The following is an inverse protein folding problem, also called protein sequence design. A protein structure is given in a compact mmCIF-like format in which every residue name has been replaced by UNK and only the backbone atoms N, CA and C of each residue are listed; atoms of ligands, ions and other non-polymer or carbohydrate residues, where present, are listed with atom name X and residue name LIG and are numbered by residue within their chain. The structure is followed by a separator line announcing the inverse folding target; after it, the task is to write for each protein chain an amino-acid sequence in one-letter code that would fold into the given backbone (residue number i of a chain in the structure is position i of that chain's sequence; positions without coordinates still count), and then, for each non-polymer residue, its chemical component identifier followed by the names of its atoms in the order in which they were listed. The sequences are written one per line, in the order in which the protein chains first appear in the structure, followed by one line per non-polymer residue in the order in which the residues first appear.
data_IF_602969977881
#
_entry.id   IF_602969977881
#
_cell.length_a   1.000
_cell.length_b   1.000
_cell.length_c   1.000
_cell.angle_alpha   90.00
_cell.angle_beta   90.00
_cell.angle_gamma   90.00
#
_symmetry.space_group_name_H-M   'P 1'
#
loop_
_entity.id
_entity.type
_entity.pdbx_description
1 polymer ?
#
# COMPACT_ATOMS: atom_id res chain seq x y z
N UNK A 1 2.99 19.02 3.43
CA UNK A 1 2.75 18.28 4.32
C UNK A 1 3.60 18.43 5.61
N UNK A 2 3.20 18.06 6.33
CA UNK A 2 4.39 18.91 7.22
C UNK A 2 5.56 18.18 8.10
N UNK A 3 6.91 18.32 8.01
CA UNK A 3 7.74 17.27 8.21
C UNK A 3 7.99 16.51 9.58
N UNK A 4 6.78 16.73 10.39
CA UNK A 4 6.80 15.97 11.59
C UNK A 4 6.06 14.52 11.15
N UNK A 5 5.17 14.57 9.75
CA UNK A 5 5.22 13.43 9.06
C UNK A 5 6.29 12.52 8.64
N UNK A 6 7.42 12.81 8.77
CA UNK A 6 8.03 11.77 8.24
C UNK A 6 9.13 11.40 9.37
N UNK A 7 8.83 11.93 10.62
CA UNK A 7 9.31 11.32 11.92
C UNK A 7 8.15 10.09 12.08
N UNK A 8 6.82 10.74 12.13
CA UNK A 8 5.67 9.59 12.61
C UNK A 8 5.28 8.42 11.81
N UNK A 9 5.76 8.15 10.54
CA UNK A 9 5.66 7.03 9.71
C UNK A 9 6.69 6.05 10.29
N UNK A 10 8.06 6.10 10.15
CA UNK A 10 8.70 5.04 10.58
C UNK A 10 8.05 4.77 12.14
N UNK A 11 7.73 5.87 12.54
CA UNK A 11 7.42 5.64 14.40
C UNK A 11 6.15 4.67 14.07
N UNK A 12 5.45 4.61 13.17
CA UNK A 12 4.24 4.13 12.86
C UNK A 12 4.69 2.43 12.36
N UNK A 13 5.49 2.30 11.67
CA UNK A 13 6.40 1.11 11.24
C UNK A 13 6.99 0.72 12.46
N UNK A 14 7.36 0.92 13.02
CA UNK A 14 8.18 0.75 14.29
C UNK A 14 7.46 -0.22 15.62
N UNK A 15 6.04 0.74 15.44
CA UNK A 15 4.85 -0.55 16.71
C UNK A 15 4.09 -1.58 15.62
N UNK A 16 4.67 -1.20 14.34
CA UNK A 16 4.04 -3.08 13.98
C UNK A 16 5.25 -4.10 13.90
N UNK A 17 6.16 -3.56 13.80
CA UNK A 17 7.18 -4.23 13.96
C UNK A 17 7.82 -5.19 15.59
N UNK A 18 7.51 -3.93 16.50
CA UNK A 18 7.32 -4.55 17.97
C UNK A 18 6.48 -5.46 18.10
N UNK A 19 5.19 -5.02 17.50
CA UNK A 19 4.33 -6.25 18.02
C UNK A 19 4.68 -7.49 17.20
N UNK A 20 5.23 -7.73 15.76
CA UNK A 20 5.64 -8.49 15.68
C UNK A 20 6.09 -9.71 16.39
N UNK A 21 7.58 -9.17 17.08
CA UNK A 21 8.84 -9.12 17.36
C UNK A 21 8.05 -9.87 19.36
N UNK A 22 7.49 -8.88 19.78
CA UNK A 22 6.77 -9.16 20.96
C UNK A 22 5.70 -10.27 20.89
N UNK A 23 4.87 -10.97 19.83
CA UNK A 23 5.03 -11.99 18.97
C UNK A 23 5.24 -13.30 18.89
N UNK A 24 6.38 -12.87 19.02
CA UNK A 24 7.82 -14.03 18.68
C UNK A 24 7.57 -14.72 17.18
N UNK A 25 7.39 -13.74 16.50
CA UNK A 25 7.54 -13.97 15.02
C UNK A 25 9.28 -13.61 14.42
N UNK A 26 9.69 -13.91 13.40
CA UNK A 26 10.68 -13.29 12.50
C UNK A 26 10.22 -12.46 11.68
N UNK A 27 10.45 -11.31 11.49
CA UNK A 27 10.52 -10.19 10.88
C UNK A 27 10.80 -10.68 9.48
N UNK A 28 11.42 -11.17 9.32
CA UNK A 28 12.18 -11.82 7.74
C UNK A 28 11.03 -12.82 7.20
N UNK A 29 9.94 -13.50 8.18
CA UNK A 29 8.50 -14.09 7.62
C UNK A 29 8.28 -13.00 6.55
N UNK A 30 7.74 -11.47 7.26
CA UNK A 30 7.26 -10.79 6.29
C UNK A 30 8.11 -10.08 5.22
N UNK A 31 9.06 -10.91 4.85
CA UNK A 31 9.98 -10.19 3.46
C UNK A 31 10.03 -11.37 2.60
N UNK A 32 8.35 -11.58 2.20
CA UNK A 32 8.31 -12.49 0.78
C UNK A 32 7.91 -12.11 -0.20
N UNK A 33 9.00 -12.37 -1.72
CA UNK A 33 9.15 -11.76 -2.88
C UNK A 33 7.79 -11.93 -3.65
N UNK A 34 7.31 -13.15 -3.96
CA UNK A 34 6.10 -13.44 -4.20
C UNK A 34 5.16 -12.48 -4.00
N UNK A 35 4.57 -12.33 -2.44
CA UNK A 35 3.41 -11.39 -1.92
C UNK A 35 3.53 -9.95 -2.02
N UNK A 36 5.01 -9.53 -2.03
CA UNK A 36 5.90 -8.28 -2.69
C UNK A 36 4.97 -7.97 -3.69
N UNK A 37 5.57 -8.97 -4.76
CA UNK A 37 5.43 -8.83 -6.50
C UNK A 37 4.02 -8.79 -6.60
N UNK A 38 3.11 -9.21 -5.97
CA UNK A 38 1.70 -9.50 -6.30
C UNK A 38 0.82 -8.32 -6.12
N UNK A 39 1.25 -7.33 -5.20
CA UNK A 39 0.35 -6.24 -4.11
C UNK A 39 1.20 -4.86 -4.92
N UNK A 40 2.62 -4.70 -5.39
CA UNK A 40 3.40 -3.83 -5.85
C UNK A 40 3.63 -3.87 -7.28
N UNK A 41 3.31 -4.81 -8.08
CA UNK A 41 4.09 -4.56 -9.58
C UNK A 41 2.65 -4.36 -10.29
N UNK A 42 1.37 -4.56 -9.85
CA UNK A 42 -0.18 -4.35 -10.50
C UNK A 42 -0.10 -2.98 -10.09
N UNK A 43 0.10 -2.27 -8.82
CA UNK A 43 -0.31 -1.01 -8.23
C UNK A 43 0.86 0.12 -9.20
N UNK A 44 2.20 -0.45 -9.35
CA UNK A 44 3.16 0.37 -10.05
C UNK A 44 2.26 0.22 -11.82
N UNK A 45 2.12 -0.96 -12.38
CA UNK A 45 2.21 -0.41 -13.27
C UNK A 45 0.65 -0.41 -13.95
N UNK A 46 -0.25 -0.46 -13.17
CA UNK A 46 -1.42 0.22 -13.53
C UNK A 46 -1.65 1.97 -13.15
N UNK A 47 -0.73 2.16 -11.95
CA UNK A 47 -0.55 3.95 -11.71
C UNK A 47 0.25 4.75 -12.78
N UNK A 48 1.46 3.88 -13.48
CA UNK A 48 2.50 4.86 -14.36
C UNK A 48 1.47 4.51 -15.40
N UNK A 49 0.15 3.65 -15.90
CA UNK A 49 -0.44 3.73 -16.97
C UNK A 49 -1.23 4.83 -17.18
N UNK A 50 -1.57 5.04 -16.20
CA UNK A 50 -3.41 6.10 -15.62
C UNK A 50 -2.33 7.36 -16.16
N UNK A 51 -1.41 8.12 -15.17
CA UNK A 51 -0.44 8.70 -14.62
C UNK A 51 0.60 9.19 -15.19
N UNK A 52 0.91 8.23 -15.87
CA UNK A 52 2.65 8.67 -16.12
C UNK A 52 3.20 8.68 -15.46
N UNK A 53 4.83 8.92 -15.16
CA UNK A 53 5.90 8.61 -14.37
C UNK A 53 5.75 10.13 -14.03
N UNK A 54 5.03 11.27 -14.42
CA UNK A 54 5.13 12.73 -13.93
C UNK A 54 4.30 12.70 -13.46
N UNK A 55 2.70 12.14 -13.57
CA UNK A 55 1.75 12.66 -12.38
C UNK A 55 2.18 12.04 -11.25
N UNK A 56 2.76 10.83 -11.40
CA UNK A 56 3.39 10.27 -9.98
C UNK A 56 3.83 11.40 -9.26
N UNK A 57 4.83 12.03 -9.48
CA UNK A 57 5.93 13.02 -9.22
C UNK A 57 5.17 14.04 -8.71
N UNK A 58 4.41 14.61 -9.69
CA UNK A 58 3.33 15.80 -9.55
C UNK A 58 2.68 15.38 -7.87
N UNK A 59 1.86 14.67 -7.88
CA UNK A 59 0.84 13.92 -7.03
C UNK A 59 1.50 14.06 -5.73
N UNK A 60 2.72 13.19 -5.54
CA UNK A 60 3.34 13.68 -4.61
C UNK A 60 4.29 15.00 -3.73
N UNK A 61 4.63 15.95 -4.98
CA UNK A 61 4.92 17.09 -5.09
C UNK A 61 3.68 18.03 -4.55
N UNK A 62 2.66 17.87 -5.07
CA UNK A 62 1.76 18.58 -4.89
C UNK A 62 1.40 18.63 -2.92
N UNK A 63 1.69 17.51 -2.69
CA UNK A 63 0.83 17.20 -0.93
C UNK A 63 2.35 17.82 -0.65
N UNK A 64 3.58 18.19 -0.54
CA UNK A 64 5.00 18.71 -0.02
C UNK A 64 4.49 20.00 -0.07
N UNK A 65 4.38 20.18 -1.13
CA UNK A 65 4.16 22.22 -1.33
C UNK A 65 3.52 22.94 -0.25
N UNK A 66 3.96 23.99 -0.03
CA UNK A 66 3.06 24.79 0.58
C UNK A 66 2.05 25.44 -0.18
N UNK A 67 2.03 26.03 -1.58
CA UNK A 67 1.22 26.58 -2.14
C UNK A 67 0.54 25.75 -3.03
N UNK A 68 0.39 24.84 -3.32
CA UNK A 68 -0.02 24.02 -4.64
C UNK A 68 -1.24 24.79 -5.53
N UNK A 69 -1.55 25.08 -6.56
CA UNK A 69 -2.67 25.43 -7.11
C UNK A 69 -3.89 24.30 -6.73
N UNK A 70 -5.00 25.32 -7.30
CA UNK A 70 -6.11 23.85 -7.18
C UNK A 70 -6.38 22.76 -8.10
N UNK A 71 -5.57 23.32 -8.80
CA UNK A 71 -5.85 21.95 -10.15
C UNK A 71 -4.75 20.87 -9.57
N UNK A 72 -3.72 21.19 -9.28
CA UNK A 72 -2.80 20.23 -8.74
C UNK A 72 -3.18 19.94 -7.60
N UNK A 73 -3.73 20.02 -6.20
CA UNK A 73 -4.22 19.11 -5.35
C UNK A 73 -5.50 18.79 -5.95
N UNK A 74 -6.44 18.90 -6.89
CA UNK A 74 -7.24 18.19 -7.35
C UNK A 74 -6.87 16.78 -8.24
N UNK A 75 -5.73 17.28 -8.59
CA UNK A 75 -4.85 16.27 -9.24
C UNK A 75 -4.29 14.61 -8.83
N UNK A 76 -3.72 15.27 -7.47
CA UNK A 76 -2.96 14.79 -6.42
C UNK A 76 -4.33 13.74 -5.85
N UNK A 77 -5.78 14.53 -5.23
CA UNK A 77 -6.11 14.03 -4.49
C UNK A 77 -6.89 12.41 -5.57
N UNK A 78 -7.11 12.81 -6.83
CA UNK A 78 -7.67 11.72 -7.52
C UNK A 78 -6.56 10.32 -7.77
N UNK A 79 -5.12 10.72 -7.91
CA UNK A 79 -3.58 10.33 -7.61
C UNK A 79 -4.35 9.09 -6.34
N UNK A 80 -3.97 9.75 -5.66
CA UNK A 80 -3.88 8.96 -3.89
C UNK A 80 -5.15 8.23 -3.83
N UNK A 81 -6.26 8.64 -4.82
CA UNK A 81 -7.72 7.78 -4.46
C UNK A 81 -7.72 6.70 -5.27
N UNK A 82 -6.99 6.89 -6.49
CA UNK A 82 -7.11 5.67 -7.01
C UNK A 82 -5.98 4.78 -6.89
N UNK A 83 -4.78 5.10 -6.50
CA UNK A 83 -3.59 4.53 -5.76
C UNK A 83 -4.31 3.43 -4.53
N UNK A 84 -4.74 4.22 -3.70
CA UNK A 84 -5.69 3.32 -2.22
C UNK A 84 -6.48 2.13 -2.82
N UNK A 85 -7.66 2.34 -4.09
CA UNK A 85 -7.99 1.38 -4.47
C UNK A 85 -7.64 0.27 -5.18
N UNK A 86 -6.82 0.54 -6.01
CA UNK A 86 -5.65 -0.44 -6.76
C UNK A 86 -4.94 -1.25 -5.66
N UNK A 87 -3.92 -0.89 -5.00
CA UNK A 87 -3.62 -1.11 -3.53
C UNK A 87 -4.63 -2.25 -2.74
N UNK A 88 -5.58 -1.55 -2.72
CA UNK A 88 -6.36 -2.96 -1.82
C UNK A 88 -7.21 -3.70 -2.75
N UNK A 89 -7.29 -3.51 -4.33
CA UNK A 89 -7.64 -4.71 -4.82
C UNK A 89 -6.17 -5.61 -5.20
N UNK A 90 -5.22 -5.28 -5.20
CA UNK A 90 -3.90 -5.97 -5.43
C UNK A 90 -3.98 -6.79 -4.25
N UNK A 91 -3.76 -6.03 -3.38
CA UNK A 91 -3.88 -6.89 -1.93
C UNK A 91 -5.17 -8.29 -1.53
N UNK A 92 -6.24 -7.54 -2.64
CA UNK A 92 -7.40 -8.78 -1.99
C UNK A 92 -7.14 -10.02 -3.21
N UNK A 93 -6.81 -9.50 -4.62
CA UNK A 93 -6.60 -10.27 -5.60
C UNK A 93 -5.33 -11.49 -5.39
N UNK A 94 -4.47 -10.65 -4.75
CA UNK A 94 -3.36 -11.50 -3.93
C UNK A 94 -3.44 -12.83 -2.54
N UNK A 95 -4.59 -12.38 -2.40
CA UNK A 95 -5.46 -13.00 -0.96
C UNK A 95 -6.27 -14.28 -1.59
N UNK A 96 -7.17 -13.85 -2.61
CA UNK A 96 -7.30 -15.01 -3.67
C UNK A 96 -7.08 -16.16 -3.96
N UNK A 97 -5.66 -15.40 -4.40
CA UNK A 97 -5.02 -16.72 -5.40
C UNK A 97 -4.18 -17.74 -4.08
N UNK A 98 -3.37 -17.14 -2.85
CA UNK A 98 -3.39 -17.78 -1.78
C UNK A 98 -3.95 -18.90 -1.14
N UNK A 99 -5.00 -18.50 -1.04
CA UNK A 99 -6.28 -19.13 -0.60
C UNK A 99 -6.97 -20.65 -2.04
N UNK A 100 -7.06 -19.97 -3.17
CA UNK A 100 -6.96 -20.83 -4.14
C UNK A 100 -6.44 -21.95 -3.84
N UNK A 101 -5.06 -21.36 -3.97
CA UNK A 101 -3.59 -22.30 -4.08
C UNK A 101 -3.28 -23.64 -3.11
N UNK A 102 -3.96 -22.67 -1.50
CA UNK A 102 -4.12 -23.67 -0.51
C UNK A 102 -4.89 -24.48 -0.53
N UNK A 103 -6.32 -24.62 -1.48
CA UNK A 103 -7.88 -25.45 -1.62
C UNK A 103 -6.81 -26.35 -2.52
N UNK A 104 -6.60 -25.75 -3.50
CA UNK A 104 -5.63 -26.70 -4.31
C UNK A 104 -4.61 -27.72 -4.16
N UNK A 105 -3.58 -27.25 -3.04
CA UNK A 105 -2.74 -28.28 -2.64
C UNK A 105 -3.35 -29.30 -1.50
N UNK A 106 -4.89 -28.65 -0.71
CA UNK A 106 -5.32 -29.70 0.25
C UNK A 106 -5.96 -30.89 -0.74
N UNK A 107 -6.48 -30.63 -1.93
CA UNK A 107 -7.31 -31.16 -2.70
C UNK A 107 -6.38 -32.40 -3.58
N UNK A 108 -5.05 -32.48 -3.76
CA UNK A 108 -3.75 -33.06 -4.97
C UNK A 108 -3.49 -34.39 -3.45
N UNK A 109 -3.53 -33.54 -1.91
CA UNK A 109 -3.16 -34.56 -1.11
C UNK A 109 -1.45 -34.60 -1.86
N UNK A 110 -1.04 -33.94 -2.42
CA UNK A 110 0.70 -33.84 -2.64
C UNK A 110 1.21 -33.01 -1.50
N UNK A 111 2.87 -32.87 -1.50
CA UNK A 111 3.55 -32.09 -0.33
C UNK A 111 3.82 -30.97 -0.94
N UNK A 112 2.23 -30.49 -1.41
CA UNK A 112 2.62 -28.85 -1.54
C UNK A 112 2.47 -28.34 -0.11
N UNK A 113 3.37 -27.36 -0.44
CA UNK A 113 3.46 -26.50 0.85
C UNK A 113 2.42 -25.27 1.03
N UNK A 114 1.23 -26.09 1.73
CA UNK A 114 -0.15 -25.53 1.80
C UNK A 114 0.05 -24.10 2.94
N UNK A 115 1.04 -24.66 4.27
CA UNK A 115 1.78 -23.18 4.95
C UNK A 115 1.93 -22.29 4.13
N UNK A 116 2.59 -21.77 2.97
CA UNK A 116 3.52 -21.09 2.19
C UNK A 116 2.32 -20.32 1.91
N UNK A 117 1.06 -20.69 1.11
CA UNK A 117 0.40 -20.40 0.32
C UNK A 117 -0.92 -19.45 1.51
N UNK A 118 -0.52 -20.42 2.40
CA UNK A 118 -1.87 -19.26 3.57
C UNK A 118 -1.25 -17.88 4.01
N UNK A 119 0.72 -18.16 4.52
CA UNK A 119 1.70 -17.29 3.88
C UNK A 119 0.91 -15.73 2.78
N UNK A 120 0.93 -16.05 1.85
CA UNK A 120 0.87 -15.60 0.80
C UNK A 120 -0.07 -14.79 0.73
N UNK A 121 -1.25 -15.86 1.40
CA UNK A 121 -2.81 -14.74 1.30
C UNK A 121 -2.75 -14.04 2.28
N UNK A 122 -2.53 -14.07 3.49
CA UNK A 122 -2.27 -13.00 4.77
C UNK A 122 -1.31 -11.70 4.71
N UNK A 123 0.03 -12.40 3.45
CA UNK A 123 0.98 -11.21 3.57
C UNK A 123 0.63 -10.05 2.89
N UNK A 124 0.04 -10.66 1.64
CA UNK A 124 -0.90 -9.62 0.35
C UNK A 124 -1.75 -8.75 0.96
N UNK A 125 -2.52 -9.44 1.83
CA UNK A 125 -3.34 -8.41 2.61
C UNK A 125 -3.00 -7.05 3.74
N UNK A 126 -1.86 -7.89 4.43
CA UNK A 126 -1.13 -6.97 5.32
C UNK A 126 -0.32 -5.94 4.37
N UNK A 127 0.42 -6.51 4.04
CA UNK A 127 1.10 -5.51 2.31
C UNK A 127 0.24 -4.11 2.33
N UNK A 128 -1.10 -4.24 1.69
CA UNK A 128 -1.80 -3.35 1.21
C UNK A 128 -2.25 -2.92 2.00
N UNK A 129 -2.58 -2.88 3.45
CA UNK A 129 -3.04 -2.29 4.52
C UNK A 129 -2.25 -1.30 5.07
N UNK A 130 -0.86 -2.09 4.95
CA UNK A 130 0.34 -1.10 5.66
C UNK A 130 0.49 0.02 4.66
N UNK A 131 0.45 -0.56 2.89
CA UNK A 131 0.98 0.73 2.13
C UNK A 131 0.00 1.83 1.89
N UNK A 132 -1.65 1.30 2.49
CA UNK A 132 -2.80 2.38 2.30
C UNK A 132 -2.80 3.41 3.48
N UNK A 133 -2.51 2.73 4.85
CA UNK A 133 -2.16 3.14 6.11
C UNK A 133 -0.82 4.61 6.01
N UNK A 134 0.07 4.20 5.49
CA UNK A 134 1.46 4.71 5.31
C UNK A 134 1.45 5.54 4.49
N UNK A 135 1.38 5.37 3.52
CA UNK A 135 0.94 6.39 1.96
C UNK A 135 -0.09 6.86 1.80
N UNK A 136 -0.87 5.85 1.44
CA UNK A 136 -2.26 6.60 0.53
C UNK A 136 -3.07 7.57 1.26
N UNK A 137 -3.60 6.98 2.57
CA UNK A 137 -4.45 7.81 3.38
C UNK A 137 -3.68 9.77 3.48
N UNK A 138 -2.57 9.28 4.57
CA UNK A 138 -1.57 10.58 5.08
C UNK A 138 -1.67 11.78 4.01
N UNK A 139 -1.32 11.35 2.53
CA UNK A 139 -0.82 12.00 1.46
C UNK A 139 -2.14 12.49 0.72
N UNK A 140 -2.99 11.79 1.23
CA UNK A 140 -4.77 12.56 0.51
C UNK A 140 -5.22 13.31 1.74
N UNK A 141 -5.26 13.26 2.51
CA UNK A 141 -5.82 13.68 3.80
C UNK A 141 -5.35 15.17 3.52
N UNK A 142 -3.64 15.13 3.69
CA UNK A 142 -2.95 16.53 3.26
C UNK A 142 -3.75 17.51 2.42
N UNK A 143 -3.80 16.62 1.32
CA UNK A 143 -4.23 17.29 0.03
C UNK A 143 -5.67 17.68 0.19
N UNK A 144 -6.36 16.95 0.86
CA UNK A 144 -7.87 17.65 1.31
C UNK A 144 -8.18 18.54 2.36
N UNK A 145 -7.16 18.62 2.75
CA UNK A 145 -7.25 19.68 4.09
C UNK A 145 -6.52 21.19 3.16
N UNK A 146 -5.72 20.84 2.39
CA UNK A 146 -5.03 21.93 1.48
C UNK A 146 -6.22 23.02 0.73
N UNK A 147 -7.21 21.46 -0.02
CA UNK A 147 -8.16 21.66 -0.81
C UNK A 147 -9.25 22.85 -0.10
N UNK A 148 -9.72 22.76 1.05
CA UNK A 148 -10.35 22.96 1.97
C UNK A 148 -9.56 24.79 2.18
N UNK A 149 -8.49 24.97 2.54
CA UNK A 149 -7.91 26.12 3.16
C UNK A 149 -7.95 27.19 1.50
N UNK A 150 -8.07 26.71 -0.28
CA UNK A 150 -8.72 27.04 -1.04
C UNK A 150 -9.71 27.75 -1.71
N UNK A 151 -10.68 26.81 -0.81
CA UNK A 151 -11.77 27.19 -0.94
C UNK A 151 -12.38 28.47 0.31
N UNK A 152 -11.69 29.44 0.90
CA UNK A 152 -11.74 30.10 1.59
C UNK A 152 -11.19 31.47 0.99
#
# INVERSE_FOLDING_TARGET
MKKSYMAYAPLTLGVFAAGILIGGADLRVFWDPPSLMIVFLPVIFLLLSVFGPSGIVDAFRAAFDETPSKSEVLKGIAFFSMATRIILLSGFMGTLMGVLMTLYGISKSQDIPVAFYIVIASQTVCYAVVMVLIVTVPFKSALEKKLAALSL
#
